data_IF_216647969403
#
_entry.id   IF_216647969403
#
_cell.length_a   1.000
_cell.length_b   1.000
_cell.length_c   1.000
_cell.angle_alpha   90.00
_cell.angle_beta   90.00
_cell.angle_gamma   90.00
#
_symmetry.space_group_name_H-M   'P 1'
#
loop_
_entity.id
_entity.type
_entity.pdbx_description
1 polymer ?
#
# COMPACT_ATOMS: atom_id res chain seq x y z
N UNK A 1 14.49 49.09 -32.91
CA UNK A 1 15.39 48.87 -31.65
C UNK A 1 14.35 47.77 -31.19
N UNK A 2 14.95 46.09 -31.52
CA UNK A 2 14.71 44.94 -30.44
C UNK A 2 15.07 45.53 -29.58
N UNK A 3 15.06 44.47 -28.13
CA UNK A 3 13.79 43.54 -27.98
C UNK A 3 14.26 43.17 -26.52
N UNK A 4 13.04 43.19 -25.68
CA UNK A 4 13.26 41.95 -24.73
C UNK A 4 13.78 42.50 -23.01
N UNK A 5 13.01 41.75 -22.46
CA UNK A 5 13.53 41.30 -21.15
C UNK A 5 13.03 42.15 -19.97
N UNK A 6 11.43 41.48 -19.36
CA UNK A 6 11.86 41.59 -17.29
C UNK A 6 13.00 40.56 -16.95
N UNK A 7 13.75 41.72 -16.60
CA UNK A 7 14.91 41.18 -15.76
C UNK A 7 15.05 41.01 -14.39
N UNK A 8 15.15 39.63 -13.66
CA UNK A 8 14.83 39.20 -12.37
C UNK A 8 16.30 39.99 -11.82
N UNK A 9 16.32 39.99 -10.31
CA UNK A 9 16.74 40.49 -9.69
C UNK A 9 16.24 40.99 -8.03
N UNK A 10 16.20 40.23 -7.13
CA UNK A 10 17.21 40.81 -5.69
C UNK A 10 16.73 39.35 -5.00
N UNK A 11 17.79 38.49 -5.06
CA UNK A 11 17.93 37.26 -4.00
C UNK A 11 18.34 37.72 -2.11
N UNK A 12 18.74 37.13 -2.20
CA UNK A 12 19.03 36.99 -0.45
C UNK A 12 18.99 38.14 0.85
N UNK A 13 18.22 37.40 1.66
CA UNK A 13 18.34 37.24 3.05
C UNK A 13 17.34 35.92 3.27
N UNK A 14 17.71 35.21 4.06
CA UNK A 14 19.26 34.87 5.38
C UNK A 14 19.00 33.18 5.21
N UNK A 15 20.37 32.76 5.29
CA UNK A 15 20.47 31.48 5.40
C UNK A 15 20.16 31.25 7.24
N UNK A 16 19.16 30.80 7.36
CA UNK A 16 19.21 29.83 8.41
C UNK A 16 19.02 28.16 8.02
N UNK A 17 19.34 27.37 7.92
CA UNK A 17 19.27 26.14 8.28
C UNK A 17 17.96 25.75 8.40
N UNK A 18 16.57 24.61 7.81
CA UNK A 18 16.31 23.93 7.80
C UNK A 18 15.64 23.14 6.50
N UNK A 19 16.12 21.54 6.30
CA UNK A 19 15.77 21.34 5.21
C UNK A 19 15.02 21.70 4.96
N UNK A 20 13.82 21.39 4.01
CA UNK A 20 13.10 21.17 2.76
C UNK A 20 11.63 19.94 3.40
N UNK A 21 11.42 20.91 4.43
CA UNK A 21 10.18 19.75 4.69
C UNK A 21 9.30 19.92 3.46
N UNK A 22 9.84 19.74 2.55
CA UNK A 22 9.11 19.67 1.04
C UNK A 22 8.01 18.13 1.18
N UNK A 23 7.05 18.99 0.76
CA UNK A 23 5.34 17.76 0.49
C UNK A 23 6.15 16.80 0.21
N UNK A 24 6.31 15.30 1.09
CA UNK A 24 7.09 14.49 0.85
C UNK A 24 5.35 13.54 0.53
N UNK A 25 5.29 13.05 -0.84
CA UNK A 25 3.75 12.98 -1.36
C UNK A 25 4.07 11.20 -0.81
N UNK A 26 2.61 10.46 -1.23
CA UNK A 26 2.74 8.96 -0.73
C UNK A 26 3.85 8.02 -1.39
N UNK A 27 4.27 8.57 -2.84
CA UNK A 27 4.99 7.95 -3.07
C UNK A 27 6.29 7.96 -2.90
N UNK A 28 7.18 9.34 -2.16
CA UNK A 28 8.28 9.28 -1.21
C UNK A 28 8.21 8.67 -0.15
N UNK A 29 7.28 8.47 0.50
CA UNK A 29 7.15 7.36 1.48
C UNK A 29 7.23 5.96 1.36
N UNK A 30 6.42 5.16 -0.11
CA UNK A 30 6.55 4.20 -0.46
C UNK A 30 7.84 4.10 -1.01
N UNK A 31 8.85 4.52 -1.83
CA UNK A 31 10.34 4.31 -2.01
C UNK A 31 11.10 4.38 -0.59
N UNK A 32 10.87 5.28 0.64
CA UNK A 32 11.33 4.94 1.66
C UNK A 32 11.58 3.60 2.35
N UNK A 33 9.93 3.65 2.33
CA UNK A 33 9.85 1.99 2.65
C UNK A 33 9.92 0.97 1.62
N UNK A 34 9.90 1.02 0.78
CA UNK A 34 10.88 0.08 0.05
C UNK A 34 12.22 -0.50 0.32
N UNK A 35 12.96 0.81 0.58
CA UNK A 35 14.37 0.74 0.72
C UNK A 35 14.43 0.16 1.76
N UNK A 36 13.70 0.76 3.04
CA UNK A 36 13.89 -0.27 4.40
C UNK A 36 13.62 -1.44 4.11
N UNK A 37 12.72 -1.43 3.71
CA UNK A 37 12.50 -3.22 3.58
C UNK A 37 13.46 -4.13 2.78
N UNK A 38 14.39 -3.61 2.07
CA UNK A 38 15.38 -4.02 1.38
C UNK A 38 17.11 -4.02 2.48
N UNK A 39 16.82 -2.98 2.52
CA UNK A 39 18.38 -2.48 2.77
C UNK A 39 18.92 -2.06 4.73
N UNK A 40 17.31 -2.14 5.21
CA UNK A 40 17.08 -1.97 6.93
C UNK A 40 16.41 -3.01 7.72
N UNK A 41 16.72 -2.96 9.23
CA UNK A 41 15.77 -4.01 9.73
C UNK A 41 14.25 -3.64 9.47
N UNK A 42 13.22 -4.54 9.25
CA UNK A 42 11.82 -4.71 9.31
C UNK A 42 10.90 -3.34 9.89
N UNK A 43 11.82 -2.83 11.35
CA UNK A 43 10.80 -2.19 11.51
C UNK A 43 10.92 -0.84 11.53
N UNK A 44 11.52 -0.30 10.76
CA UNK A 44 11.45 1.42 9.51
C UNK A 44 10.90 1.03 8.62
N UNK A 45 10.60 -0.29 7.62
CA UNK A 45 10.29 0.17 6.83
C UNK A 45 8.29 -0.10 7.20
N UNK A 46 8.07 -0.26 7.98
CA UNK A 46 6.84 -0.50 9.01
C UNK A 46 6.46 0.67 8.69
N UNK A 47 6.79 1.69 9.64
CA UNK A 47 6.36 3.38 9.58
C UNK A 47 6.21 4.04 8.31
N UNK A 48 7.59 3.46 7.56
CA UNK A 48 7.60 4.56 5.89
C UNK A 48 6.11 4.22 5.41
N UNK A 49 5.44 2.55 5.40
CA UNK A 49 4.96 1.86 4.84
C UNK A 49 3.46 2.70 5.27
N UNK A 50 2.88 3.10 6.83
CA UNK A 50 2.35 3.58 7.14
C UNK A 50 2.32 5.13 6.67
N UNK A 51 3.21 5.79 6.76
CA UNK A 51 2.88 6.49 6.07
C UNK A 51 2.63 7.11 4.62
N UNK A 52 2.98 6.34 3.91
CA UNK A 52 2.79 6.08 2.27
C UNK A 52 0.96 5.63 2.63
N UNK A 53 0.75 4.41 2.99
CA UNK A 53 -0.13 4.34 3.08
C UNK A 53 -1.67 5.37 3.96
N UNK A 54 -1.37 5.55 4.82
CA UNK A 54 -2.35 6.91 5.33
C UNK A 54 -2.52 8.02 4.35
N UNK A 55 -1.81 8.03 3.38
CA UNK A 55 -1.84 9.16 2.54
C UNK A 55 -2.71 8.72 1.10
N UNK A 56 -2.82 7.11 1.03
CA UNK A 56 -3.78 6.69 -0.32
C UNK A 56 -3.05 5.84 -0.84
N UNK A 57 -1.70 5.77 -0.69
CA UNK A 57 -0.87 5.09 -1.60
C UNK A 57 -1.22 3.68 -1.72
N UNK A 58 -1.77 3.06 -2.88
CA UNK A 58 -2.38 1.45 -2.79
C UNK A 58 -1.59 0.74 -2.76
N UNK A 59 -0.48 0.26 -3.59
CA UNK A 59 0.63 -0.33 -3.09
C UNK A 59 1.27 -0.24 -1.81
N UNK A 60 1.51 0.72 -0.81
CA UNK A 60 1.86 0.83 0.17
C UNK A 60 0.74 0.04 1.40
N UNK A 61 -0.72 0.23 1.70
CA UNK A 61 -1.77 -0.17 1.84
C UNK A 61 -1.22 -1.80 1.81
N UNK A 62 -0.88 -2.55 0.82
CA UNK A 62 -0.91 -3.64 0.64
C UNK A 62 0.41 -4.23 0.88
N UNK A 63 1.49 -3.33 0.80
CA UNK A 63 2.88 -4.20 1.42
C UNK A 63 2.71 -3.75 3.03
N UNK A 64 2.18 -2.42 3.98
CA UNK A 64 2.05 -2.60 5.19
C UNK A 64 1.08 -4.21 5.78
N UNK A 65 -0.25 -3.86 4.95
CA UNK A 65 -1.07 -5.28 5.26
C UNK A 65 -0.21 -6.50 5.46
N UNK A 66 0.51 -6.75 4.48
CA UNK A 66 1.58 -8.12 4.45
C UNK A 66 2.59 -8.27 5.79
N UNK A 67 3.36 -6.60 6.50
CA UNK A 67 3.95 -6.70 7.39
C UNK A 67 3.03 -6.81 8.59
N UNK A 68 2.06 -6.44 9.00
CA UNK A 68 1.14 -6.58 9.85
C UNK A 68 0.73 -8.04 10.11
N UNK A 69 0.08 -8.67 8.67
CA UNK A 69 -0.55 -10.19 8.98
C UNK A 69 0.70 -10.77 9.26
N UNK A 70 2.14 -10.89 9.14
CA UNK A 70 3.40 -11.68 9.26
C UNK A 70 3.60 -11.31 10.85
N UNK A 71 3.46 -10.25 11.29
CA UNK A 71 3.29 -9.64 13.15
C UNK A 71 2.32 -10.25 13.91
N UNK A 72 1.17 -10.38 13.18
CA UNK A 72 -0.12 -10.95 13.65
C UNK A 72 0.26 -12.52 13.79
N UNK A 73 0.68 -12.80 12.67
CA UNK A 73 0.78 -14.68 12.56
C UNK A 73 2.17 -14.90 13.78
N UNK A 74 3.07 -14.53 13.65
CA UNK A 74 3.96 -14.49 14.61
C UNK A 74 3.36 -14.73 16.19
N UNK A 75 2.31 -13.88 16.83
CA UNK A 75 2.01 -13.29 17.92
C UNK A 75 0.85 -14.15 18.13
N UNK A 76 0.56 -14.42 17.25
CA UNK A 76 -1.39 -15.68 17.05
C UNK A 76 -2.50 -14.58 17.55
N UNK A 77 -2.42 -12.92 17.12
CA UNK A 77 -2.87 -12.07 16.91
C UNK A 77 -4.31 -12.47 16.12
N UNK A 78 -5.58 -12.05 16.28
CA UNK A 78 -6.84 -11.71 15.05
C UNK A 78 -6.02 -10.89 13.99
N UNK A 79 -6.47 -11.20 12.66
CA UNK A 79 -6.08 -10.56 11.60
C UNK A 79 -6.53 -8.79 11.44
N UNK A 80 -7.06 -8.42 12.35
CA UNK A 80 -7.93 -7.01 12.45
C UNK A 80 -6.75 -5.94 11.28
N UNK A 81 -5.79 -5.35 11.71
CA UNK A 81 -5.08 -4.87 11.20
C UNK A 81 -5.00 -5.23 10.15
N UNK A 82 -4.56 -6.15 9.78
CA UNK A 82 -4.19 -6.71 8.13
C UNK A 82 -4.78 -6.55 7.29
N UNK A 83 -6.31 -6.88 7.87
CA UNK A 83 -7.46 -6.99 6.89
C UNK A 83 -8.05 -5.54 6.59
N UNK A 84 -7.91 -5.37 7.61
CA UNK A 84 -8.15 -3.51 7.33
C UNK A 84 -7.54 -2.61 6.13
N UNK A 85 -6.35 -3.15 5.92
CA UNK A 85 -5.32 -2.42 5.12
C UNK A 85 -5.31 -2.70 3.60
N UNK A 86 -5.64 -4.50 3.85
CA UNK A 86 -5.69 -5.18 2.68
C UNK A 86 -6.99 -4.98 1.76
N UNK A 87 -8.28 -4.54 3.05
CA UNK A 87 -9.53 -4.10 2.28
C UNK A 87 -9.34 -2.83 1.59
N UNK A 88 -8.72 -1.80 2.10
CA UNK A 88 -8.56 -0.62 1.62
C UNK A 88 -7.49 -0.81 -0.08
N UNK A 89 -6.39 -1.35 0.13
CA UNK A 89 -5.94 -1.48 -1.26
C UNK A 89 -6.71 -2.62 -2.49
N UNK A 90 -7.75 -3.68 -2.07
CA UNK A 90 -8.44 -4.61 -2.75
C UNK A 90 -9.77 -3.32 -3.09
N UNK A 91 -10.26 -2.81 -2.35
CA UNK A 91 -11.19 -1.62 -3.01
C UNK A 91 -10.78 -0.66 -3.85
N UNK A 92 -9.64 0.08 -4.00
CA UNK A 92 -8.49 0.66 -4.84
C UNK A 92 -7.98 -0.67 -6.33
N UNK A 93 -8.74 -1.77 -6.11
CA UNK A 93 -8.29 -2.55 -7.45
C UNK A 93 -6.82 -3.25 -7.49
N UNK A 94 -6.77 -3.04 -6.47
CA UNK A 94 -5.13 -3.83 -6.08
C UNK A 94 -5.21 -5.75 -6.14
N UNK A 95 -4.87 -6.34 -7.21
CA UNK A 95 -4.88 -7.64 -7.66
C UNK A 95 -4.82 -8.22 -6.48
N UNK A 96 -3.72 -8.49 -5.78
CA UNK A 96 -2.88 -9.18 -4.77
C UNK A 96 -3.87 -8.97 -3.69
N UNK A 97 -4.03 -7.89 -3.56
CA UNK A 97 -5.26 -7.35 -2.31
C UNK A 97 -6.48 -8.27 -2.44
N UNK A 98 -6.76 -7.89 -3.56
CA UNK A 98 -8.23 -9.16 -3.64
C UNK A 98 -7.98 -10.74 -3.45
N UNK A 99 -6.90 -11.11 -3.92
CA UNK A 99 -6.57 -12.53 -3.42
C UNK A 99 -5.74 -12.66 -2.12
N UNK A 100 -5.46 -11.98 -1.53
CA UNK A 100 -5.77 -12.40 -0.17
C UNK A 100 -6.28 -12.40 0.34
N UNK A 101 -7.17 -11.14 0.40
CA UNK A 101 -8.50 -11.36 1.24
C UNK A 101 -9.39 -12.36 0.30
N UNK A 102 -9.60 -12.97 -0.86
CA UNK A 102 -10.07 -14.17 -0.90
C UNK A 102 -9.65 -15.47 -0.04
N UNK A 103 -8.00 -15.33 -0.17
CA UNK A 103 -7.45 -16.33 0.75
C UNK A 103 -8.30 -16.59 2.10
N UNK A 104 -8.19 -15.37 2.58
CA UNK A 104 -8.23 -15.33 3.96
C UNK A 104 -9.90 -15.90 4.36
N UNK A 105 -10.87 -14.96 3.73
CA UNK A 105 -12.16 -15.29 3.73
C UNK A 105 -12.19 -17.01 3.51
N UNK A 106 -11.78 -17.43 2.35
CA UNK A 106 -12.05 -19.19 2.13
C UNK A 106 -11.58 -20.13 2.92
N UNK A 107 -10.72 -19.91 4.15
CA UNK A 107 -10.22 -20.69 5.25
C UNK A 107 -11.45 -20.19 6.03
N UNK A 108 -12.06 -19.69 6.16
CA UNK A 108 -13.41 -18.96 7.22
C UNK A 108 -14.93 -20.44 6.37
N UNK A 109 -14.48 -20.97 4.94
CA UNK A 109 -15.47 -21.59 4.25
C UNK A 109 -17.02 -22.42 4.92
N UNK A 110 -16.66 -22.93 6.18
CA UNK A 110 -17.67 -23.21 6.92
C UNK A 110 -19.20 -22.19 7.13
N UNK A 111 -19.00 -20.94 6.89
CA UNK A 111 -19.83 -19.33 6.93
C UNK A 111 -20.24 -18.97 5.51
N UNK A 112 -21.18 -19.08 5.49
CA UNK A 112 -21.83 -18.70 3.99
C UNK A 112 -21.66 -17.36 3.38
N UNK A 113 -21.26 -16.58 4.68
CA UNK A 113 -21.25 -14.90 4.27
C UNK A 113 -19.50 -15.12 3.72
N UNK A 114 -18.62 -16.01 4.29
CA UNK A 114 -17.15 -16.27 4.10
C UNK A 114 -16.95 -16.61 2.49
N UNK A 115 -18.16 -17.57 1.75
CA UNK A 115 -17.89 -18.16 1.08
C UNK A 115 -18.31 -16.94 -0.39
N UNK A 116 -19.28 -16.24 0.01
CA UNK A 116 -19.61 -15.01 -0.35
C UNK A 116 -18.48 -13.83 -0.95
N UNK A 117 -17.67 -13.51 0.41
CA UNK A 117 -16.57 -13.09 -0.01
C UNK A 117 -15.53 -13.12 -0.46
N UNK A 118 -14.99 -14.94 -0.28
CA UNK A 118 -14.11 -15.51 -1.15
C UNK A 118 -14.26 -15.55 -2.39
N UNK A 119 -15.68 -15.67 -3.23
CA UNK A 119 -16.16 -15.74 -4.33
C UNK A 119 -16.06 -13.99 -5.07
N UNK A 120 -16.44 -12.99 -4.19
CA UNK A 120 -16.50 -11.66 -4.21
C UNK A 120 -15.05 -11.09 -4.93
N UNK A 121 -14.21 -11.30 -3.79
CA UNK A 121 -12.99 -10.67 -4.05
C UNK A 121 -11.69 -12.01 -4.56
N UNK A 122 -11.96 -13.10 -4.82
CA UNK A 122 -11.43 -14.00 -6.20
C UNK A 122 -12.08 -13.40 -7.53
N UNK A 123 -13.00 -13.36 -7.71
CA UNK A 123 -13.85 -12.67 -9.15
C UNK A 123 -13.01 -11.43 -8.98
N UNK A 124 -13.24 -10.31 -8.20
CA UNK A 124 -12.53 -9.00 -8.61
C UNK A 124 -10.83 -9.32 -8.83
N UNK A 125 -10.06 -9.78 -8.45
CA UNK A 125 -8.59 -10.49 -8.67
C UNK A 125 -8.34 -10.85 -9.87
N UNK A 126 -9.20 -12.21 -10.22
CA UNK A 126 -8.87 -12.16 -11.79
C UNK A 126 -9.47 -11.53 -12.91
N UNK A 127 -10.59 -10.18 -12.60
CA UNK A 127 -10.52 -9.07 -13.48
C UNK A 127 -9.44 -7.96 -13.07
N UNK A 128 -8.93 -7.82 -12.09
CA UNK A 128 -7.53 -7.39 -12.43
C UNK A 128 -6.13 -8.29 -12.76
N UNK A 129 -6.22 -9.76 -13.82
CA UNK A 129 -5.51 -10.04 -13.80
C UNK A 129 -4.42 -10.79 -13.15
N UNK A 130 -5.18 -10.69 -11.86
CA UNK A 130 -4.11 -11.97 -10.94
C UNK A 130 -4.38 -13.39 -11.13
N UNK A 131 -2.69 -13.52 -11.72
CA UNK A 131 -3.06 -15.38 -12.62
C UNK A 131 -3.75 -16.31 -12.05
N UNK A 132 -3.34 -16.22 -10.57
CA UNK A 132 -3.75 -17.37 -9.69
C UNK A 132 -5.51 -17.66 -9.48
N UNK A 133 -5.90 -15.70 -9.39
CA UNK A 133 -7.10 -15.78 -9.45
C UNK A 133 -8.41 -16.18 -10.47
N UNK A 134 -7.60 -15.87 -11.87
CA UNK A 134 -8.06 -16.57 -12.99
C UNK A 134 -7.95 -18.12 -13.03
N UNK A 135 -6.81 -18.52 -12.99
CA UNK A 135 -7.20 -19.99 -12.62
C UNK A 135 -8.37 -20.67 -12.14
N UNK A 136 -8.47 -19.59 -11.14
CA UNK A 136 -9.72 -20.23 -9.88
C UNK A 136 -10.74 -20.13 -10.65
N UNK A 137 -10.65 -19.62 -11.12
CA UNK A 137 -12.24 -18.44 -11.46
C UNK A 137 -12.65 -19.49 -12.99
N UNK A 138 -11.68 -20.10 -13.36
CA UNK A 138 -11.59 -21.19 -15.01
C UNK A 138 -11.58 -22.22 -14.41
N UNK A 139 -11.52 -22.81 -13.32
CA UNK A 139 -11.63 -24.27 -13.10
C UNK A 139 -13.34 -24.41 -12.67
#
# INVERSE_FOLDING_TARGET
MNTKLTLAALAATSIIANPVFAETTGIDWYQQGIKAKYYLKDQDAKEYFLQAASSGHVEAQYELAILLLNEELIQEQPHIQSIHWLTLAAENHHPKAQYELALFYMDEYDNPQAEQLTQKWMLAAAENAHEEAIKWVGQ
#
